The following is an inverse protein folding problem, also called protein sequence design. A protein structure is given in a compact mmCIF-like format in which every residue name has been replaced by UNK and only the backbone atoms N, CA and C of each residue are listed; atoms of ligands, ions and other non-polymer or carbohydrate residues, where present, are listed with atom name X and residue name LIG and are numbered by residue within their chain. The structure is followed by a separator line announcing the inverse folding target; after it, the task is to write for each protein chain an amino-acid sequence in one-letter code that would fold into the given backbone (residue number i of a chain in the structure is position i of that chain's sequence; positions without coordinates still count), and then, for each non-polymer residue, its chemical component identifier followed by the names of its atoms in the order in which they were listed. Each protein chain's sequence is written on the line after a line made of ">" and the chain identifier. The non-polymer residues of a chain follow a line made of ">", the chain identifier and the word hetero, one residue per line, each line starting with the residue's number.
data_IF_172880670218
#
_entry.id   IF_172880670218
#
_cell.length_a   1.000
_cell.length_b   1.000
_cell.length_c   1.000
_cell.angle_alpha   90.00
_cell.angle_beta   90.00
_cell.angle_gamma   90.00
#
_symmetry.space_group_name_H-M   'P 1'
#
loop_
_entity.id
_entity.type
_entity.pdbx_description
1 polymer ?
#
# COMPACT_ATOMS: atom_id res chain seq x y z
N UNK A 1 -29.85 -0.13 -18.69
CA UNK A 1 -29.30 0.03 -17.98
C UNK A 1 -29.05 -1.51 -17.03
N UNK A 2 -27.40 -2.32 -17.03
CA UNK A 2 -27.37 -3.82 -16.51
C UNK A 2 -27.56 -3.45 -14.88
N UNK A 3 -28.25 -4.47 -14.48
CA UNK A 3 -28.43 -4.38 -13.12
C UNK A 3 -26.69 -4.31 -12.08
N UNK A 4 -26.94 -3.98 -11.07
CA UNK A 4 -25.57 -3.92 -10.64
C UNK A 4 -25.47 -5.75 -10.09
N UNK A 5 -23.99 -6.20 -10.92
CA UNK A 5 -24.09 -7.22 -10.60
C UNK A 5 -23.74 -7.42 -8.77
N UNK A 6 -24.50 -8.24 -8.25
CA UNK A 6 -24.58 -8.78 -6.60
C UNK A 6 -23.45 -8.86 -6.53
N UNK A 7 -22.07 -8.35 -6.51
CA UNK A 7 -20.41 -8.54 -6.12
C UNK A 7 -20.98 -10.16 -4.41
N UNK A 8 -21.49 -10.44 -4.75
CA UNK A 8 -21.26 -11.76 -3.66
C UNK A 8 -20.09 -12.17 -3.11
N UNK A 9 -19.61 -12.22 -2.45
CA UNK A 9 -18.37 -12.42 -1.84
C UNK A 9 -18.38 -13.74 -1.75
N UNK A 10 -17.58 -14.37 -2.74
CA UNK A 10 -17.55 -15.78 -2.63
C UNK A 10 -15.90 -16.21 -2.17
N UNK A 11 -16.42 -17.15 -1.34
CA UNK A 11 -15.17 -18.22 -0.58
C UNK A 11 -14.47 -18.74 -1.70
N UNK A 12 -13.31 -18.66 -1.84
CA UNK A 12 -12.58 -19.26 -2.71
C UNK A 12 -11.03 -19.68 -1.67
N UNK A 13 -10.24 -20.68 -2.31
CA UNK A 13 -9.40 -21.74 -1.42
C UNK A 13 -7.95 -21.19 -2.08
N UNK A 14 -7.69 -20.17 -1.58
CA UNK A 14 -6.91 -19.32 -1.28
C UNK A 14 -5.62 -19.29 -0.63
N UNK A 15 -4.21 -19.72 -0.89
CA UNK A 15 -3.12 -19.93 0.68
C UNK A 15 -3.11 -18.38 0.95
N UNK A 16 -3.23 -18.43 2.60
CA UNK A 16 -2.83 -17.22 2.74
C UNK A 16 -1.54 -17.56 3.39
N UNK A 17 -0.52 -16.62 3.53
CA UNK A 17 0.40 -16.88 4.20
C UNK A 17 0.45 -16.11 5.80
N UNK A 18 0.17 -16.83 6.69
CA UNK A 18 -0.35 -16.45 7.80
C UNK A 18 0.80 -16.45 8.73
N UNK A 19 0.91 -14.86 9.54
CA UNK A 19 2.01 -14.78 9.98
C UNK A 19 1.65 -14.97 11.55
N UNK A 20 0.43 -14.66 12.04
CA UNK A 20 0.23 -14.70 13.30
C UNK A 20 -1.57 -15.27 13.13
N UNK A 21 -2.34 -15.82 14.17
CA UNK A 21 -3.55 -16.29 14.40
C UNK A 21 -3.80 -16.67 15.69
N UNK A 22 -4.82 -15.92 16.13
CA UNK A 22 -5.61 -16.55 17.63
C UNK A 22 -7.27 -16.27 17.57
N UNK A 23 -8.00 -16.10 18.73
CA UNK A 23 -8.94 -16.32 18.17
C UNK A 23 -9.77 -14.52 18.18
N UNK A 24 -9.25 -13.60 17.83
CA UNK A 24 -9.71 -12.26 17.70
C UNK A 24 -9.41 -12.11 16.59
N UNK A 25 -7.94 -12.18 16.52
CA UNK A 25 -7.74 -11.40 15.07
C UNK A 25 -6.65 -12.36 14.30
N UNK A 26 -6.06 -12.22 12.66
CA UNK A 26 -5.43 -12.86 12.13
C UNK A 26 -4.19 -11.76 11.34
N UNK A 27 -2.85 -12.09 11.10
CA UNK A 27 -2.32 -11.02 10.58
C UNK A 27 -1.25 -11.81 9.77
N UNK A 28 -1.77 -11.53 8.35
CA UNK A 28 -1.45 -12.14 6.96
C UNK A 28 -0.20 -11.41 6.23
N UNK A 29 0.79 -11.84 5.63
CA UNK A 29 1.87 -11.14 4.76
C UNK A 29 1.02 -11.00 3.46
N UNK A 30 0.37 -10.40 3.43
CA UNK A 30 -0.03 -10.61 1.50
C UNK A 30 1.04 -10.50 0.69
N UNK A 31 0.90 -10.93 -0.54
CA UNK A 31 1.78 -10.96 -1.56
C UNK A 31 1.22 -9.80 -2.19
N UNK A 32 2.28 -9.12 -3.10
CA UNK A 32 2.18 -8.69 -4.49
C UNK A 32 1.54 -8.89 -5.34
N UNK A 33 0.86 -7.78 -5.55
CA UNK A 33 -0.34 -8.89 -7.35
C UNK A 33 -2.03 -8.95 -6.63
N UNK A 34 -2.19 -9.05 -5.35
CA UNK A 34 -3.06 -10.00 -4.72
C UNK A 34 -4.22 -8.84 -4.29
N UNK A 35 -5.18 -8.45 -4.57
CA UNK A 35 -6.17 -7.16 -4.39
C UNK A 35 -6.73 -7.53 -2.65
N UNK A 36 -6.94 -6.64 -1.70
CA UNK A 36 -7.49 -6.95 -0.70
C UNK A 36 -8.98 -7.71 -0.33
N UNK A 37 -9.75 -6.32 -1.48
CA UNK A 37 -11.38 -6.87 -1.53
C UNK A 37 -11.66 -6.54 -3.40
N UNK A 38 -12.79 -7.25 -3.34
CA UNK A 38 -13.11 -7.26 -4.48
C UNK A 38 -13.88 -5.54 -4.78
N UNK A 39 -13.55 -5.59 -5.99
CA UNK A 39 -13.76 -4.31 -6.77
C UNK A 39 -13.26 -3.82 -8.22
N UNK A 40 -13.64 -3.00 -8.58
CA UNK A 40 -13.64 -2.99 -10.41
C UNK A 40 -12.81 -3.59 -10.84
N UNK A 41 -12.75 -4.32 -11.93
CA UNK A 41 -11.32 -5.38 -13.03
C UNK A 41 -10.96 -6.32 -11.88
N UNK A 42 -11.36 -6.53 -10.33
CA UNK A 42 -11.26 -8.03 -9.71
C UNK A 42 -12.23 -8.03 -8.75
N UNK A 43 -12.52 -9.29 -9.61
CA UNK A 43 -14.17 -9.71 -8.74
C UNK A 43 -13.90 -10.92 -7.99
N UNK A 44 -12.52 -11.41 -7.90
CA UNK A 44 -12.45 -12.61 -7.61
C UNK A 44 -10.98 -12.55 -7.52
N UNK A 45 -10.39 -13.81 -6.61
CA UNK A 45 -9.21 -14.02 -5.82
C UNK A 45 -8.08 -12.94 -5.33
N UNK A 46 -8.87 -12.13 -4.33
CA UNK A 46 -8.51 -11.21 -3.36
C UNK A 46 -8.94 -11.77 -1.78
N UNK A 47 -8.13 -11.51 -1.63
CA UNK A 47 -7.78 -11.96 0.26
C UNK A 47 -9.08 -12.01 1.03
N UNK A 48 -10.08 -11.13 0.89
CA UNK A 48 -10.72 -11.65 1.27
C UNK A 48 -11.59 -12.94 0.81
N UNK A 49 -11.53 -13.29 -0.51
CA UNK A 49 -11.95 -14.33 -1.20
C UNK A 49 -11.37 -15.50 -0.24
N UNK A 50 -10.31 -15.46 0.10
CA UNK A 50 -9.46 -16.31 0.67
C UNK A 50 -9.72 -16.63 2.25
N UNK A 51 -9.95 -15.07 2.57
CA UNK A 51 -10.45 -15.12 4.32
C UNK A 51 -11.38 -15.61 4.71
N UNK A 52 -12.47 -15.49 4.12
CA UNK A 52 -13.98 -16.04 3.97
C UNK A 52 -13.83 -17.45 3.68
N UNK A 53 -13.15 -18.17 3.16
CA UNK A 53 -12.67 -19.51 3.14
C UNK A 53 -12.05 -19.82 4.43
N UNK A 54 -10.76 -19.04 4.65
CA UNK A 54 -10.16 -19.79 5.72
C UNK A 54 -10.73 -19.93 7.42
N UNK A 55 -11.95 -18.58 7.61
CA UNK A 55 -12.63 -18.23 8.27
C UNK A 55 -14.16 -18.02 8.21
N UNK A 56 -14.89 -19.01 8.51
CA UNK A 56 -16.49 -19.13 8.79
C UNK A 56 -16.90 -17.95 9.03
N UNK A 57 -17.03 -17.13 9.90
CA UNK A 57 -17.94 -16.19 10.41
C UNK A 57 -16.84 -14.84 10.66
N UNK A 58 -16.77 -14.01 9.80
CA UNK A 58 -15.90 -12.83 9.54
C UNK A 58 -16.72 -11.99 10.45
N UNK A 59 -16.78 -10.82 11.02
CA UNK A 59 -17.21 -9.46 11.29
C UNK A 59 -17.62 -9.31 10.51
N UNK A 60 -18.62 -8.01 9.64
CA UNK A 60 -18.87 -7.27 8.86
C UNK A 60 -18.62 -6.01 9.25
N UNK A 61 -17.84 -4.43 8.58
CA UNK A 61 -18.91 -3.84 8.95
C UNK A 61 -19.55 -3.05 8.06
N UNK A 62 -19.41 -1.71 7.93
CA UNK A 62 -20.92 -0.67 7.36
C UNK A 62 -20.50 -0.80 5.53
N UNK A 63 -19.26 -0.90 5.45
CA UNK A 63 -18.62 -1.11 4.37
C UNK A 63 -18.67 -2.52 3.20
N UNK A 64 -19.49 -3.25 4.63
CA UNK A 64 -19.45 -4.91 3.28
C UNK A 64 -17.99 -5.42 3.41
N UNK A 65 -17.46 -4.95 4.32
CA UNK A 65 -15.32 -5.87 4.32
C UNK A 65 -15.38 -6.62 5.30
N UNK A 66 -16.06 -7.81 5.46
CA UNK A 66 -15.69 -8.67 6.37
C UNK A 66 -13.66 -8.69 7.02
N UNK A 67 -14.12 -8.81 7.93
CA UNK A 67 -12.85 -8.61 9.14
C UNK A 67 -11.66 -7.06 8.39
N UNK A 68 -12.05 -6.79 7.12
CA UNK A 68 -11.07 -5.47 6.44
C UNK A 68 -11.41 -4.46 7.84
N UNK A 69 -10.46 -3.86 8.53
CA UNK A 69 -10.38 -2.79 9.34
C UNK A 69 -8.94 -1.43 8.16
N UNK A 70 -8.43 -2.17 7.72
CA UNK A 70 -7.39 -1.21 6.88
C UNK A 70 -6.90 -2.19 5.38
N UNK A 71 -6.27 -1.33 4.55
CA UNK A 71 -6.21 -2.19 3.36
C UNK A 71 -4.53 -1.37 2.96
N UNK A 72 -3.85 -2.04 2.27
CA UNK A 72 -2.98 -1.95 0.98
C UNK A 72 -2.72 -2.03 -0.09
N UNK A 73 -2.22 -1.56 -0.83
CA UNK A 73 -2.46 -1.52 -2.36
C UNK A 73 -2.09 -3.16 -2.93
N UNK A 74 -2.75 -3.45 -4.24
CA UNK A 74 -3.14 -4.61 -5.18
C UNK A 74 -1.16 -4.81 -4.93
N UNK A 75 0.07 -4.37 -5.75
CA UNK A 75 1.54 -4.35 -5.64
C UNK A 75 1.90 -4.19 -4.36
N UNK A 76 1.68 -3.69 -3.45
CA UNK A 76 2.23 -3.38 -2.05
C UNK A 76 2.25 -4.86 -1.36
N UNK A 77 3.11 -5.11 -0.59
CA UNK A 77 3.31 -6.48 -0.21
C UNK A 77 3.66 -6.27 1.40
N UNK A 78 3.41 -6.99 2.30
CA UNK A 78 3.30 -7.08 3.97
C UNK A 78 2.31 -7.56 4.23
N UNK A 79 2.32 -6.79 5.65
CA UNK A 79 1.61 -7.33 6.66
C UNK A 79 0.35 -6.38 7.10
N UNK A 80 -1.01 -7.44 7.10
CA UNK A 80 -2.29 -6.71 7.17
C UNK A 80 -2.73 -7.62 8.33
N UNK A 81 -3.66 -6.86 9.15
CA UNK A 81 -4.22 -7.41 10.59
C UNK A 81 -5.87 -7.26 10.26
N UNK A 82 -6.82 -8.41 10.34
CA UNK A 82 -7.69 -8.99 10.47
C UNK A 82 -8.30 -9.38 11.42
N UNK A 83 -9.81 -8.78 11.56
CA UNK A 83 -10.68 -9.27 13.07
C UNK A 83 -11.41 -9.97 12.71
N UNK A 84 -11.38 -11.30 13.70
CA UNK A 84 -12.06 -12.08 13.19
C UNK A 84 -13.22 -11.67 14.32
N UNK A 85 -13.50 -10.86 15.40
CA UNK A 85 -14.84 -10.83 15.81
C UNK A 85 -15.12 -9.48 16.04
N UNK A 86 -16.43 -9.41 16.16
CA UNK A 86 -16.98 -8.07 16.02
C UNK A 86 -16.44 -6.82 17.40
N UNK A 87 -16.02 -8.08 18.39
CA UNK A 87 -14.93 -6.84 19.74
C UNK A 87 -13.96 -6.63 19.03
N UNK A 88 -13.18 -7.20 18.47
CA UNK A 88 -11.39 -7.10 17.74
C UNK A 88 -11.93 -6.13 16.78
N UNK A 89 -13.09 -6.10 15.42
CA UNK A 89 -13.11 -5.17 14.39
C UNK A 89 -13.22 -3.95 14.83
N UNK A 90 -13.86 -3.85 16.02
CA UNK A 90 -14.61 -2.33 16.82
C UNK A 90 -13.26 -2.01 17.50
N UNK A 91 -12.71 -2.17 18.09
CA UNK A 91 -11.02 -2.14 18.81
C UNK A 91 -10.18 -1.79 17.70
N UNK A 92 -9.82 -2.44 16.76
CA UNK A 92 -8.94 -1.96 15.61
C UNK A 92 -9.53 -1.11 14.90
N UNK A 93 -10.41 -0.56 14.61
CA UNK A 93 -11.15 0.23 13.58
C UNK A 93 -11.23 1.62 14.54
N UNK A 94 -11.30 1.86 15.96
CA UNK A 94 -11.09 2.53 16.75
C UNK A 94 -9.86 3.33 16.84
N UNK A 95 -8.56 2.03 17.02
CA UNK A 95 -7.21 2.48 16.99
C UNK A 95 -7.02 2.91 15.47
N UNK A 96 -7.41 2.53 14.57
CA UNK A 96 -7.21 3.32 12.98
C UNK A 96 -7.36 4.57 13.01
N UNK A 97 -8.65 4.78 13.54
CA UNK A 97 -9.44 5.97 13.49
C UNK A 97 -8.75 7.25 14.25
N UNK A 98 -8.04 6.92 15.54
CA UNK A 98 -7.68 7.79 16.75
C UNK A 98 -5.82 7.72 16.17
N UNK A 99 -5.35 7.02 15.44
CA UNK A 99 -3.85 6.97 14.62
C UNK A 99 -3.34 7.00 15.99
N UNK A 100 -3.41 5.49 16.88
CA UNK A 100 -2.86 4.67 17.50
C UNK A 100 -1.86 3.75 17.37
N UNK A 101 -2.15 3.01 15.93
CA UNK A 101 -1.42 2.00 15.47
C UNK A 101 -0.46 2.75 14.68
N UNK A 102 0.78 1.98 14.68
CA UNK A 102 1.49 2.12 14.03
C UNK A 102 2.29 1.51 12.77
N UNK A 103 2.27 1.89 11.98
CA UNK A 103 2.44 1.22 10.18
C UNK A 103 3.61 1.88 9.90
N UNK A 104 4.71 1.12 9.67
CA UNK A 104 6.06 1.28 8.79
C UNK A 104 6.16 0.17 8.16
N UNK A 105 6.47 1.14 7.22
CA UNK A 105 6.61 0.16 5.25
C UNK A 105 8.31 1.05 4.93
N UNK A 106 8.49 -0.42 4.72
CA UNK A 106 9.89 -0.02 3.47
C UNK A 106 9.49 0.11 2.28
N UNK A 107 10.49 1.36 1.84
CA UNK A 107 10.68 1.71 0.21
C UNK A 107 11.53 1.83 -0.30
N UNK A 108 12.11 1.44 -1.52
CA UNK A 108 13.15 1.63 -1.77
C UNK A 108 12.96 3.10 -3.27
N UNK A 109 13.39 4.43 -3.08
CA UNK A 109 12.85 5.48 -4.17
C UNK A 109 14.34 5.98 -4.83
N UNK A 110 13.62 6.22 -5.98
CA UNK A 110 14.59 6.94 -6.83
C UNK A 110 15.25 8.19 -6.67
N UNK A 111 16.93 8.22 -6.13
CA UNK A 111 17.34 9.15 -5.82
C UNK A 111 17.93 8.90 -4.64
N UNK A 112 19.27 10.01 -4.18
CA UNK A 112 19.63 10.51 -2.93
C UNK A 112 18.76 11.28 -2.18
N UNK A 113 18.17 10.57 -0.86
CA UNK A 113 17.87 11.78 -0.11
C UNK A 113 18.66 12.14 0.53
N UNK A 114 18.77 13.85 0.43
CA UNK A 114 19.96 14.13 1.60
C UNK A 114 19.85 14.29 2.90
N UNK A 115 18.64 14.84 3.42
CA UNK A 115 18.13 14.53 4.87
C UNK A 115 17.86 13.08 5.70
N UNK A 116 18.41 12.50 6.90
CA UNK A 116 18.29 11.36 6.86
C UNK A 116 17.12 11.42 7.81
N UNK A 117 16.37 12.08 7.66
CA UNK A 117 14.74 12.09 8.52
C UNK A 117 14.25 12.75 7.97
N UNK A 118 13.08 12.48 7.70
CA UNK A 118 12.04 14.11 7.61
C UNK A 118 10.46 13.50 7.53
N UNK A 119 9.41 14.56 7.22
CA UNK A 119 7.88 14.63 7.26
C UNK A 119 7.46 14.66 6.03
N UNK A 120 6.62 14.61 5.27
CA UNK A 120 5.83 14.75 3.94
C UNK A 120 4.22 15.32 4.35
N UNK A 121 4.11 16.41 4.00
CA UNK A 121 2.55 16.66 4.15
C UNK A 121 2.33 17.37 3.01
N UNK A 122 0.78 16.91 3.34
CA UNK A 122 -0.11 17.96 2.16
C UNK A 122 -1.57 17.44 1.71
N UNK A 123 -2.50 17.43 1.59
CA UNK A 123 -3.47 16.76 1.36
C UNK A 123 -3.59 16.07 -0.13
N UNK A 124 -3.69 14.73 0.11
CA UNK A 124 -3.87 14.00 -1.09
C UNK A 124 -5.12 13.87 -1.81
N UNK A 125 -5.62 13.84 -3.01
CA UNK A 125 -7.03 13.80 -3.57
C UNK A 125 -6.51 12.94 -4.92
N UNK A 126 -7.52 12.80 -5.80
CA UNK A 126 -7.37 12.16 -6.89
C UNK A 126 -6.87 13.41 -8.01
N UNK A 127 -6.02 12.85 -8.73
CA UNK A 127 -5.06 13.90 -9.83
C UNK A 127 -5.88 14.42 -10.51
N UNK A 128 -5.82 15.92 -10.83
CA UNK A 128 -6.77 16.48 -12.05
C UNK A 128 -6.32 15.97 -13.56
N UNK A 129 -5.14 15.21 -13.82
CA UNK A 129 -4.20 14.81 -14.70
C UNK A 129 -4.58 13.54 -15.26
N UNK A 130 -4.43 12.98 -14.24
CA UNK A 130 -4.37 11.43 -14.42
C UNK A 130 -5.44 10.77 -13.03
N UNK A 131 -6.50 10.42 -13.61
CA UNK A 131 -7.67 9.95 -12.73
C UNK A 131 -7.38 8.98 -11.78
N UNK A 132 -6.52 7.69 -12.20
CA UNK A 132 -5.38 6.85 -11.90
C UNK A 132 -4.44 7.36 -10.63
N UNK A 133 -4.04 8.10 -10.26
CA UNK A 133 -3.02 8.64 -9.17
C UNK A 133 -3.47 9.84 -8.55
N UNK A 134 -3.16 9.83 -7.25
CA UNK A 134 -3.52 10.77 -6.44
C UNK A 134 -2.01 11.80 -6.48
N UNK A 135 -2.93 12.85 -6.35
CA UNK A 135 -1.40 13.85 -6.17
C UNK A 135 -1.31 14.42 -4.83
N UNK A 136 -0.60 15.52 -4.15
CA UNK A 136 -0.59 15.98 -3.43
C UNK A 136 -1.22 17.26 -3.39
N UNK A 137 -1.49 18.28 -2.55
CA UNK A 137 -2.37 19.37 -2.40
C UNK A 137 -1.71 19.99 -1.45
N UNK A 138 -0.41 20.71 -1.86
CA UNK A 138 -0.12 21.40 -0.34
C UNK A 138 -1.02 22.18 0.34
N UNK A 139 -1.08 23.08 -0.34
CA UNK A 139 -2.42 24.40 0.02
C UNK A 139 -3.47 24.04 0.89
N UNK A 140 -3.81 22.76 1.08
CA UNK A 140 -4.81 22.03 1.63
C UNK A 140 -6.00 22.21 0.69
N UNK A 141 -6.48 22.68 0.03
CA UNK A 141 -7.18 23.13 -1.10
C UNK A 141 -8.49 22.09 -1.53
N UNK A 142 -7.93 20.83 -1.85
CA UNK A 142 -8.31 19.96 -2.31
C UNK A 142 -7.87 18.31 -1.60
N UNK A 143 -8.46 17.25 -1.36
CA UNK A 143 -8.06 16.16 -1.30
C UNK A 143 -8.23 16.16 0.46
N UNK A 144 -7.55 15.27 1.15
CA UNK A 144 -7.45 15.47 2.55
C UNK A 144 -6.61 15.00 3.22
N UNK A 145 -5.95 15.55 4.33
CA UNK A 145 -4.78 15.71 5.08
C UNK A 145 -4.11 14.37 5.16
N UNK A 146 -2.71 14.51 4.76
CA UNK A 146 -1.74 12.89 5.07
C UNK A 146 -0.40 13.43 5.67
N UNK A 147 -0.32 13.15 6.62
CA UNK A 147 1.41 12.94 7.01
C UNK A 147 1.82 11.27 6.57
N UNK A 148 3.41 11.35 6.00
CA UNK A 148 4.02 10.45 6.08
C UNK A 148 5.69 10.99 6.86
N UNK A 149 6.08 10.53 7.97
CA UNK A 149 7.19 10.29 8.23
C UNK A 149 9.00 9.38 7.48
N UNK A 150 9.85 9.28 7.44
CA UNK A 150 10.56 8.80 7.06
C UNK A 150 11.73 8.66 7.73
N UNK A 151 12.44 7.86 7.40
CA UNK A 151 13.91 7.82 8.10
C UNK A 151 14.73 7.06 6.90
N UNK A 152 15.97 7.80 6.18
CA UNK A 152 16.78 6.79 5.52
C UNK A 152 17.47 5.73 6.25
N UNK A 153 17.64 4.84 5.57
CA UNK A 153 18.22 3.27 6.16
C UNK A 153 19.69 3.62 5.13
N UNK A 154 19.66 3.35 3.78
CA UNK A 154 20.30 3.40 3.19
C UNK A 154 20.39 4.03 2.06
N UNK A 155 21.52 4.78 1.48
CA UNK A 155 21.44 5.62 0.22
C UNK A 155 22.34 4.71 -0.80
N UNK A 156 22.02 4.22 -1.93
CA UNK A 156 22.53 3.15 -3.06
C UNK A 156 22.97 3.83 -4.43
N UNK A 157 23.84 5.07 -3.91
CA UNK A 157 23.84 6.18 -4.88
C UNK A 157 22.75 6.58 -6.17
N UNK A 158 22.03 5.96 -6.99
CA UNK A 158 20.80 6.24 -7.63
C UNK A 158 19.39 6.24 -6.68
N UNK A 159 19.27 5.21 -5.76
CA UNK A 159 18.14 4.93 -5.35
C UNK A 159 18.87 4.80 -3.26
N UNK A 160 17.72 4.97 -2.93
CA UNK A 160 17.55 5.30 -1.06
C UNK A 160 16.54 4.46 -0.50
N UNK A 161 17.28 3.72 0.15
CA UNK A 161 16.28 2.76 1.02
C UNK A 161 15.42 3.33 1.92
N UNK A 162 14.32 3.91 2.37
CA UNK A 162 13.75 4.58 3.32
C UNK A 162 12.78 3.44 4.46
N UNK A 163 12.69 4.07 4.96
CA UNK A 163 11.52 3.45 6.60
C UNK A 163 10.52 4.60 6.25
N UNK A 164 9.21 4.15 5.83
CA UNK A 164 8.21 5.48 6.13
C UNK A 164 6.98 4.97 7.44
N UNK A 165 6.53 5.75 8.27
CA UNK A 165 5.94 5.83 9.13
C UNK A 165 4.88 6.50 8.91
N UNK A 166 3.84 6.26 9.16
CA UNK A 166 2.61 6.69 8.37
C UNK A 166 1.21 7.14 10.14
N UNK A 167 1.57 8.32 10.22
CA UNK A 167 -0.11 8.76 10.84
C UNK A 167 -1.23 8.54 10.02
N UNK A 168 -1.38 8.88 8.56
CA UNK A 168 -2.30 8.54 7.82
C UNK A 168 -2.57 7.87 7.11
N UNK A 169 -3.64 6.99 6.51
CA UNK A 169 -3.68 5.84 5.40
C UNK A 169 -4.50 6.14 4.08
N UNK A 170 -3.83 7.34 3.61
CA UNK A 170 -4.69 7.51 2.42
C UNK A 170 -4.26 6.84 0.92
N UNK A 171 -5.14 6.65 -0.18
CA UNK A 171 -5.08 5.74 -1.18
C UNK A 171 -3.67 6.29 -1.93
N UNK A 172 -2.63 5.33 -1.86
CA UNK A 172 -1.02 5.48 -2.94
C UNK A 172 -0.28 6.57 -1.73
N UNK A 173 -0.76 6.70 -0.40
CA UNK A 173 -0.13 7.74 0.40
C UNK A 173 1.53 7.98 0.27
N UNK A 174 2.31 7.19 0.50
CA UNK A 174 3.80 6.92 0.46
C UNK A 174 4.09 7.36 -1.09
N UNK A 175 3.33 6.61 -2.20
CA UNK A 175 3.64 6.88 -3.66
C UNK A 175 3.72 8.16 -4.08
N UNK A 176 2.75 8.77 -3.62
CA UNK A 176 1.83 10.35 -3.48
C UNK A 176 3.35 11.10 -3.27
N UNK A 177 3.49 10.83 -2.27
CA UNK A 177 4.38 11.99 -1.04
C UNK A 177 5.58 11.63 -1.82
N UNK A 178 6.23 10.76 -2.01
CA UNK A 178 7.66 10.49 -2.52
C UNK A 178 7.52 11.63 -4.00
N UNK A 179 6.71 10.90 -5.06
CA UNK A 179 6.70 11.79 -5.89
C UNK A 179 6.68 13.03 -5.98
N UNK A 180 5.93 13.62 -4.90
CA UNK A 180 5.59 15.04 -4.83
C UNK A 180 7.23 15.59 -4.59
N UNK A 181 7.82 14.99 -3.68
CA UNK A 181 9.45 15.46 -3.16
C UNK A 181 10.19 15.33 -4.53
N UNK A 182 10.22 14.46 -5.30
CA UNK A 182 10.74 14.08 -6.41
C UNK A 182 11.55 13.16 -6.28
N UNK A 183 11.39 12.00 -5.31
CA UNK A 183 11.66 10.71 -5.46
C UNK A 183 11.00 9.55 -5.29
N UNK A 184 10.07 9.31 -6.96
CA UNK A 184 9.60 8.53 -7.22
C UNK A 184 9.74 7.21 -6.92
N UNK A 185 9.08 6.06 -5.80
CA UNK A 185 9.27 4.72 -5.84
C UNK A 185 9.58 4.41 -6.88
N UNK A 186 11.23 3.13 -6.53
CA UNK A 186 11.52 2.49 -7.83
C UNK A 186 10.46 1.68 -8.47
N UNK A 187 10.41 1.41 -10.11
CA UNK A 187 9.60 0.47 -10.69
C UNK A 187 8.34 0.99 -10.45
N UNK A 188 7.12 2.35 -9.76
CA UNK A 188 6.29 2.25 -9.64
C UNK A 188 5.82 2.75 -10.61
N UNK A 189 4.85 2.00 -11.78
CA UNK A 189 4.77 1.71 -13.34
C UNK A 189 3.61 3.34 -13.37
N UNK A 190 2.40 3.28 -12.42
CA UNK A 190 1.68 4.14 -12.48
C UNK A 190 1.83 5.28 -11.94
N UNK A 191 3.13 5.88 -11.23
CA UNK A 191 4.39 7.10 -10.84
C UNK A 191 5.16 7.33 -11.60
N UNK A 192 5.59 6.68 -13.59
CA UNK A 192 6.69 6.75 -13.11
C UNK A 192 8.17 6.36 -12.95
N UNK A 193 8.15 5.49 -11.73
CA UNK A 193 8.86 5.10 -11.32
C UNK A 193 9.47 3.70 -12.12
N UNK A 194 9.21 3.05 -13.11
CA UNK A 194 9.64 2.10 -14.38
C UNK A 194 10.34 2.59 -14.83
N UNK A 195 11.00 3.66 -14.98
CA UNK A 195 11.73 4.40 -16.11
C UNK A 195 13.48 4.80 -15.43
N UNK A 196 14.19 4.69 -15.82
CA UNK A 196 15.37 5.16 -15.34
C UNK A 196 15.58 7.04 -14.73
N UNK A 197 15.09 7.34 -13.66
CA UNK A 197 15.18 8.21 -13.29
C UNK A 197 16.38 9.18 -12.92
N UNK A 198 17.19 8.32 -12.17
CA UNK A 198 18.40 8.85 -12.00
C UNK A 198 19.86 7.65 -12.53
N UNK A 199 20.97 8.39 -12.78
CA UNK A 199 21.80 7.56 -13.02
C UNK A 199 22.79 7.45 -14.34
N UNK A 200 23.48 6.45 -15.03
CA UNK A 200 24.55 7.00 -16.29
C UNK A 200 23.92 6.57 -17.16
N UNK A 201 24.55 7.15 -18.43
CA UNK A 201 23.77 6.73 -19.99
C UNK A 201 24.82 5.68 -20.49
N UNK A 202 25.56 4.98 -19.45
CA UNK A 202 26.13 4.16 -19.56
C UNK A 202 25.66 2.15 -20.15
N UNK A 203 25.55 1.32 -21.15
CA UNK A 203 24.83 0.08 -21.23
C UNK A 203 24.76 -0.54 -20.36
N UNK A 204 25.66 -1.15 -19.75
CA UNK A 204 25.74 -1.68 -18.54
C UNK A 204 24.72 -1.53 -17.24
N UNK A 205 25.13 0.28 -16.78
CA UNK A 205 23.91 0.45 -16.13
C UNK A 205 22.35 0.30 -16.61
N UNK A 206 22.34 0.72 -17.58
CA UNK A 206 20.98 0.39 -18.19
C UNK A 206 20.33 -1.11 -17.91
N UNK A 207 20.80 -2.43 -18.50
CA UNK A 207 20.80 -3.15 -18.21
C UNK A 207 20.58 -3.90 -16.97
N UNK A 208 21.35 -3.35 -15.91
CA UNK A 208 21.91 -3.77 -14.43
C UNK A 208 20.63 -3.18 -13.72
N UNK A 209 19.61 -2.25 -13.97
CA UNK A 209 18.27 -1.31 -13.57
C UNK A 209 17.23 -2.20 -14.59
N UNK A 210 17.29 -2.65 -15.42
CA UNK A 210 16.42 -3.46 -15.94
C UNK A 210 16.04 -5.04 -15.71
N UNK A 211 17.26 -5.27 -15.34
CA UNK A 211 17.47 -7.06 -14.17
C UNK A 211 17.09 -6.26 -13.04
N UNK A 212 17.22 -5.01 -11.92
CA UNK A 212 16.30 -4.94 -10.84
C UNK A 212 14.80 -4.78 -11.16
N UNK A 213 14.11 -4.26 -12.14
CA UNK A 213 13.11 -4.21 -12.74
C UNK A 213 12.40 -5.46 -12.60
N UNK A 214 13.17 -6.62 -13.65
CA UNK A 214 12.30 -7.67 -13.89
C UNK A 214 12.84 -8.97 -12.44
N UNK A 215 13.71 -8.24 -11.36
CA UNK A 215 13.55 -8.98 -10.23
C UNK A 215 12.08 -8.54 -9.00
N UNK A 216 12.07 -7.24 -9.47
CA UNK A 216 11.54 -6.51 -8.31
C UNK A 216 9.89 -5.72 -9.64
N UNK A 217 8.94 -6.72 -10.71
CA UNK A 217 8.69 -6.31 -11.27
C UNK A 217 7.16 -5.49 -10.99
N UNK A 218 7.35 -4.64 -9.67
CA UNK A 218 6.09 -3.55 -9.01
C UNK A 218 6.88 -2.48 -7.81
N UNK A 219 5.92 -1.40 -8.05
CA UNK A 219 6.95 -0.62 -7.03
C UNK A 219 7.61 -1.17 -5.60
N UNK A 220 8.50 -0.82 -5.55
CA UNK A 220 9.60 -0.95 -4.04
C UNK A 220 8.62 -0.70 -2.84
N UNK A 221 7.50 -1.11 -2.71
CA UNK A 221 7.14 -1.36 -0.72
C UNK A 221 6.28 -2.66 -0.40
N UNK A 222 6.75 -2.08 0.65
CA UNK A 222 6.12 -3.68 1.55
C UNK A 222 5.79 -2.89 3.11
N UNK A 223 4.54 -3.54 3.55
CA UNK A 223 4.13 -3.36 4.98
C UNK A 223 5.24 -3.93 5.98
N UNK A 224 5.82 -3.49 6.72
CA UNK A 224 6.64 -3.99 7.74
C UNK A 224 6.21 -4.55 9.11
N UNK A 225 4.99 -3.66 9.65
CA UNK A 225 4.35 -3.87 10.85
C UNK A 225 3.07 -2.65 10.42
#
# INVERSE_FOLDING_TARGET
>A
AYPPAENLLVAENIPLDIVFEDETVIVVNKPAGMVVHPGHGNYSGTLVNGLIHHIENLPTNSNERPGLVHRIDKDTSGLLVIAKTEFAMANLSKQFFDRSTERVYYAIVWGSIEEDEGTIEGNIGRSFKNRLQMDVFPEGDFGKPAITHYKVLERLTYVTLVQCKLETGRTHQIRAHFKHIGHTLFNDERYGGNEILKGTTFTKYKQFVQNCFNVLPRQALHAKT
#
